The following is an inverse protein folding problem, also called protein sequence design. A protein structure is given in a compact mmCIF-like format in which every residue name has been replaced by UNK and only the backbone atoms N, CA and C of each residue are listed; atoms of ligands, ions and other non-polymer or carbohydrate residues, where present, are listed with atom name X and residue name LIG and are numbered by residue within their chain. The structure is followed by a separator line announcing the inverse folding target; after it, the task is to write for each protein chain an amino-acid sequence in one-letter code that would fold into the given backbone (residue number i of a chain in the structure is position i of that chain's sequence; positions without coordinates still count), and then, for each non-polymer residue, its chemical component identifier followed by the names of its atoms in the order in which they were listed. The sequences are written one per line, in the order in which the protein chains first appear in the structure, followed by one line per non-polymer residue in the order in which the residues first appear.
data_IF_470211925399
#
_entry.id   IF_470211925399
#
_cell.length_a   1.000
_cell.length_b   1.000
_cell.length_c   1.000
_cell.angle_alpha   90.00
_cell.angle_beta   90.00
_cell.angle_gamma   90.00
#
_symmetry.space_group_name_H-M   'P 1'
#
loop_
_entity.id
_entity.type
_entity.pdbx_description
1 polymer ?
#
# COMPACT_ATOMS: atom_id res chain seq x y z
N UNK A 1 -37.76 30.70 -55.39
CA UNK A 1 -36.75 31.63 -54.52
C UNK A 1 -36.89 31.11 -52.98
N UNK A 2 -36.57 30.63 -52.55
CA UNK A 2 -35.54 30.47 -51.09
C UNK A 2 -35.68 28.75 -50.69
N UNK A 3 -34.49 28.81 -50.96
CA UNK A 3 -33.99 27.13 -50.49
C UNK A 3 -32.55 27.68 -49.47
N UNK A 4 -32.81 27.65 -48.59
CA UNK A 4 -31.01 28.08 -47.79
C UNK A 4 -31.43 27.83 -46.15
N UNK A 5 -31.68 26.92 -45.33
CA UNK A 5 -32.12 27.26 -43.59
C UNK A 5 -31.87 26.21 -43.08
N UNK A 6 -30.86 24.57 -43.88
CA UNK A 6 -31.11 23.51 -42.92
C UNK A 6 -29.54 22.98 -42.77
N UNK A 7 -28.25 23.76 -42.41
CA UNK A 7 -27.21 22.93 -42.38
C UNK A 7 -26.27 23.20 -41.03
N UNK A 8 -27.23 23.96 -39.93
CA UNK A 8 -26.25 24.64 -38.85
C UNK A 8 -25.98 23.75 -37.73
N UNK A 9 -27.26 22.88 -37.19
CA UNK A 9 -27.34 22.28 -36.09
C UNK A 9 -26.63 20.62 -35.79
N UNK A 10 -25.93 20.59 -36.71
CA UNK A 10 -25.64 19.09 -36.17
C UNK A 10 -24.02 19.11 -35.79
N UNK A 11 -23.03 20.07 -35.38
CA UNK A 11 -22.06 20.36 -35.40
C UNK A 11 -21.67 20.55 -33.66
N UNK A 12 -22.67 20.66 -33.28
CA UNK A 12 -22.59 21.25 -31.72
C UNK A 12 -22.62 20.32 -31.18
N UNK A 13 -23.30 18.85 -31.10
CA UNK A 13 -23.43 17.75 -30.31
C UNK A 13 -22.09 16.51 -30.10
N UNK A 14 -21.16 16.58 -31.50
CA UNK A 14 -20.03 15.56 -31.29
C UNK A 14 -19.15 16.03 -30.78
N UNK A 15 -18.59 17.67 -30.53
CA UNK A 15 -17.21 17.78 -29.46
C UNK A 15 -17.97 18.17 -28.16
N UNK A 16 -18.80 18.06 -27.60
CA UNK A 16 -19.06 17.59 -26.07
C UNK A 16 -18.67 16.31 -25.60
N UNK A 17 -19.06 15.39 -26.46
CA UNK A 17 -18.90 13.86 -26.05
C UNK A 17 -16.89 13.27 -26.05
N UNK A 18 -16.22 14.35 -26.87
CA UNK A 18 -14.72 13.86 -27.23
C UNK A 18 -13.90 14.95 -26.32
N UNK A 19 -15.04 15.26 -25.50
CA UNK A 19 -13.70 16.11 -24.15
C UNK A 19 -14.19 15.90 -22.83
N UNK A 20 -15.33 15.14 -22.53
CA UNK A 20 -15.71 14.14 -21.52
C UNK A 20 -15.23 13.01 -21.77
N UNK A 21 -14.94 12.24 -22.91
CA UNK A 21 -13.75 11.23 -22.94
C UNK A 21 -12.12 11.34 -22.62
N UNK A 22 -11.42 12.50 -22.63
CA UNK A 22 -10.50 13.03 -22.24
C UNK A 22 -10.41 13.03 -21.10
N UNK A 23 -11.05 13.33 -19.98
CA UNK A 23 -10.75 14.27 -18.54
C UNK A 23 -10.55 12.85 -18.11
N UNK A 24 -11.12 11.53 -18.22
CA UNK A 24 -11.57 10.42 -17.81
C UNK A 24 -10.45 9.72 -18.11
N UNK A 25 -9.37 9.34 -18.65
CA UNK A 25 -7.81 9.07 -18.90
C UNK A 25 -6.57 9.24 -18.08
N UNK A 26 -7.06 10.62 -17.61
CA UNK A 26 -6.00 11.62 -16.49
C UNK A 26 -5.99 11.16 -14.75
N UNK A 27 -7.03 10.26 -14.98
CA UNK A 27 -7.37 10.09 -13.33
C UNK A 27 -6.35 8.29 -13.25
N UNK A 28 -5.94 8.03 -14.00
CA UNK A 28 -5.40 6.56 -13.66
C UNK A 28 -4.01 6.56 -12.49
N UNK A 29 -4.46 6.90 -11.24
CA UNK A 29 -3.60 6.83 -10.27
C UNK A 29 -2.81 5.40 -10.14
N UNK A 30 -1.35 5.50 -11.22
CA UNK A 30 -0.24 5.04 -10.87
C UNK A 30 -0.77 3.65 -9.78
N UNK A 31 -0.78 3.02 -9.44
CA UNK A 31 -0.95 1.51 -8.97
C UNK A 31 0.43 1.04 -8.17
N UNK A 32 1.02 1.91 -7.14
CA UNK A 32 1.77 2.25 -6.65
C UNK A 32 2.14 0.54 -6.34
N UNK A 33 3.22 0.08 -7.05
CA UNK A 33 3.92 -1.68 -6.36
C UNK A 33 4.78 -1.84 -6.00
N UNK A 34 5.18 -0.62 -5.05
CA UNK A 34 6.36 -0.53 -3.80
C UNK A 34 6.34 -1.73 -2.69
N UNK A 35 7.66 -1.97 -2.82
CA UNK A 35 8.22 -2.72 -1.33
C UNK A 35 7.48 -1.89 -0.24
N UNK A 36 6.50 -2.33 0.65
CA UNK A 36 6.02 -2.04 1.92
C UNK A 36 6.11 -2.38 3.11
N UNK A 37 6.09 -1.91 4.60
CA UNK A 37 6.06 -2.76 5.40
C UNK A 37 5.49 -2.51 6.25
N UNK A 38 4.47 -3.56 7.04
CA UNK A 38 3.53 -2.22 8.19
C UNK A 38 3.65 -3.69 9.39
N UNK A 39 3.15 -3.29 10.16
CA UNK A 39 3.21 -4.21 11.39
C UNK A 39 1.99 -3.55 12.34
N UNK A 40 0.90 -4.32 12.60
CA UNK A 40 -0.10 -4.06 13.71
C UNK A 40 0.07 -3.82 15.16
N UNK A 41 1.25 -4.74 15.55
CA UNK A 41 1.82 -4.41 16.93
C UNK A 41 2.51 -4.36 17.51
N UNK A 42 3.81 -3.52 16.45
CA UNK A 42 5.21 -2.88 16.77
C UNK A 42 4.53 -1.33 17.65
N UNK A 43 5.22 -1.91 18.56
CA UNK A 43 5.70 -0.58 19.70
C UNK A 43 6.90 -0.47 20.11
N UNK A 44 7.27 0.99 20.27
CA UNK A 44 8.88 1.08 21.05
C UNK A 44 9.28 0.23 22.08
N UNK A 45 10.30 -0.01 21.92
CA UNK A 45 10.64 -1.05 23.79
C UNK A 45 10.23 -2.38 23.39
N UNK A 46 9.02 -2.65 22.34
CA UNK A 46 8.20 -4.36 22.38
C UNK A 46 8.66 -5.03 21.29
N UNK A 47 7.89 -6.08 21.29
CA UNK A 47 8.51 -7.08 20.67
C UNK A 47 6.92 -6.87 19.37
N UNK A 48 7.51 -7.18 17.87
CA UNK A 48 6.07 -7.38 17.14
C UNK A 48 6.66 -7.86 16.16
N UNK A 49 5.86 -8.75 15.01
CA UNK A 49 5.42 -9.21 14.08
C UNK A 49 5.59 -8.11 12.58
N UNK A 50 6.34 -8.24 11.97
CA UNK A 50 6.95 -6.89 10.96
C UNK A 50 7.05 -7.40 9.57
N UNK A 51 5.43 -7.09 8.85
CA UNK A 51 5.52 -7.23 7.56
C UNK A 51 6.03 -6.67 6.24
N UNK A 52 6.48 -7.48 5.46
CA UNK A 52 7.37 -6.78 4.05
C UNK A 52 6.63 -7.24 2.96
N UNK A 53 5.65 -5.86 2.44
CA UNK A 53 4.95 -6.48 0.93
C UNK A 53 5.45 -6.19 0.07
N UNK A 54 6.19 -7.56 -0.99
CA UNK A 54 6.66 -6.99 -2.33
C UNK A 54 5.88 -7.71 -3.45
N UNK A 55 5.38 -6.33 -4.20
CA UNK A 55 4.86 -6.84 -5.49
C UNK A 55 6.02 -6.95 -6.36
N UNK A 56 5.87 -7.33 -7.61
CA UNK A 56 6.48 -7.60 -8.74
C UNK A 56 6.08 -6.66 -9.75
N UNK A 57 6.75 -5.59 -10.22
CA UNK A 57 6.37 -4.47 -11.20
C UNK A 57 6.99 -4.76 -12.35
N UNK A 58 7.63 -6.11 -12.79
CA UNK A 58 7.89 -6.40 -13.96
C UNK A 58 7.25 -7.51 -14.40
N UNK A 59 6.50 -6.83 -16.11
CA UNK A 59 5.45 -7.84 -16.70
C UNK A 59 6.25 -9.04 -17.57
N UNK A 60 7.46 -9.38 -17.07
CA UNK A 60 7.88 -10.67 -17.72
C UNK A 60 8.66 -11.25 -16.94
N UNK A 61 9.64 -10.63 -15.67
CA UNK A 61 10.46 -11.32 -14.89
C UNK A 61 9.96 -11.58 -13.27
N UNK A 62 10.16 -12.44 -12.87
CA UNK A 62 10.41 -12.85 -11.39
C UNK A 62 10.90 -12.20 -10.69
N UNK A 63 10.08 -11.82 -9.44
CA UNK A 63 11.02 -11.84 -8.42
C UNK A 63 11.63 -12.69 -8.14
N UNK A 64 13.25 -12.98 -7.72
CA UNK A 64 14.20 -14.34 -7.09
C UNK A 64 14.11 -13.74 -5.71
N UNK A 65 14.34 -12.72 -5.31
CA UNK A 65 15.39 -12.43 -4.12
C UNK A 65 14.95 -11.20 -3.39
N UNK A 66 14.79 -10.84 -2.25
CA UNK A 66 14.68 -9.80 -1.43
C UNK A 66 15.28 -9.71 -0.87
N UNK A 67 16.32 -9.00 -0.38
CA UNK A 67 17.80 -8.34 0.74
C UNK A 67 16.79 -7.01 1.55
N UNK A 68 16.33 -7.48 2.95
CA UNK A 68 16.20 -5.76 3.75
C UNK A 68 16.97 -5.91 4.62
N UNK A 69 17.76 -4.45 4.33
CA UNK A 69 18.91 -4.18 5.25
C UNK A 69 18.28 -3.38 6.61
N UNK A 70 18.98 -3.72 7.76
CA UNK A 70 18.21 -2.91 8.74
C UNK A 70 19.27 -1.60 9.36
N UNK A 71 18.63 -0.64 9.54
CA UNK A 71 19.44 0.28 9.76
C UNK A 71 20.07 0.47 10.90
N UNK A 72 21.69 0.67 10.83
CA UNK A 72 21.94 0.81 12.07
C UNK A 72 21.38 1.59 13.42
N UNK A 73 21.18 2.64 13.07
CA UNK A 73 20.49 3.79 13.86
C UNK A 73 19.27 3.09 14.52
N UNK A 74 18.63 1.92 14.24
CA UNK A 74 17.70 1.41 14.48
C UNK A 74 17.89 0.46 15.10
N UNK A 75 18.71 -0.26 15.43
CA UNK A 75 19.56 -1.96 15.34
C UNK A 75 17.90 -2.84 16.16
N UNK A 76 17.92 -4.22 15.03
CA UNK A 76 17.13 -5.03 16.04
C UNK A 76 18.31 -6.24 16.91
N UNK A 77 18.06 -6.56 17.48
CA UNK A 77 18.36 -7.48 18.35
C UNK A 77 18.17 -8.61 17.90
N UNK A 78 17.04 -8.89 17.72
CA UNK A 78 16.47 -10.35 17.48
C UNK A 78 15.48 -10.27 16.34
N UNK A 79 15.82 -11.40 15.70
CA UNK A 79 14.90 -11.53 14.23
C UNK A 79 14.57 -13.08 13.98
N UNK A 80 13.31 -13.54 14.07
CA UNK A 80 13.12 -14.64 13.58
C UNK A 80 11.97 -14.37 12.47
N UNK A 81 12.09 -15.51 11.58
CA UNK A 81 11.02 -15.56 10.62
C UNK A 81 9.90 -16.65 10.15
N UNK A 82 8.61 -16.15 9.45
CA UNK A 82 7.86 -17.35 8.98
C UNK A 82 8.78 -18.19 8.26
N UNK A 83 8.71 -19.60 8.00
CA UNK A 83 8.67 -20.29 7.01
C UNK A 83 8.15 -19.76 5.74
N UNK A 84 8.23 -19.49 4.54
CA UNK A 84 7.50 -19.44 3.34
C UNK A 84 7.80 -20.73 2.67
N UNK A 85 7.12 -21.57 1.70
CA UNK A 85 7.09 -22.54 0.89
C UNK A 85 7.75 -22.18 -0.12
N UNK A 86 8.75 -22.68 -0.55
CA UNK A 86 9.26 -22.29 -1.51
C UNK A 86 10.27 -21.24 -1.70
N UNK A 87 10.77 -20.61 -0.44
CA UNK A 87 11.87 -19.74 -0.03
C UNK A 87 12.82 -20.17 0.96
N UNK A 88 14.16 -19.88 0.58
CA UNK A 88 15.05 -20.19 1.91
C UNK A 88 15.36 -18.28 2.58
N UNK A 89 15.45 -18.00 3.62
CA UNK A 89 15.82 -17.07 4.11
C UNK A 89 16.92 -17.79 5.36
N UNK A 90 18.15 -16.45 5.53
CA UNK A 90 18.92 -16.36 6.30
C UNK A 90 19.21 -14.61 7.12
N UNK A 91 19.37 -14.75 8.08
CA UNK A 91 19.48 -13.63 9.22
C UNK A 91 20.78 -13.21 8.97
N UNK A 92 21.48 -12.74 8.66
CA UNK A 92 23.05 -11.72 9.04
C UNK A 92 23.26 -10.94 9.77
N UNK A 93 23.82 -11.47 10.64
CA UNK A 93 24.45 -10.48 11.88
C UNK A 93 25.28 -9.90 11.46
N UNK A 94 25.47 -8.77 12.55
CA UNK A 94 26.93 -7.59 12.13
C UNK A 94 27.29 -7.17 13.23
N UNK A 95 28.45 -6.88 13.63
CA UNK A 95 28.92 -6.69 15.28
C UNK A 95 28.92 -4.77 15.14
N UNK A 96 28.25 -4.63 16.27
CA UNK A 96 28.09 -3.18 16.66
C UNK A 96 29.63 -2.71 16.80
N UNK A 97 29.86 -1.18 16.27
CA UNK A 97 31.29 -0.32 16.56
C UNK A 97 31.04 -0.24 18.04
N UNK A 98 30.25 -0.33 18.76
CA UNK A 98 30.10 0.25 20.33
C UNK A 98 28.50 -0.66 20.33
N UNK A 99 29.25 -0.99 21.86
CA UNK A 99 27.80 -1.86 22.55
C UNK A 99 26.76 -1.11 22.82
N UNK A 100 25.33 -1.58 22.83
CA UNK A 100 23.93 -0.87 22.66
C UNK A 100 23.28 -1.51 23.73
N UNK A 101 23.10 -0.21 24.11
CA UNK A 101 21.52 -1.50 25.33
C UNK A 101 20.10 -0.79 25.05
N UNK A 102 19.81 -1.88 24.64
CA UNK A 102 18.38 -2.04 24.26
C UNK A 102 17.57 -2.96 25.48
N UNK A 103 16.89 -2.01 25.77
CA UNK A 103 15.80 -2.46 27.11
C UNK A 103 16.79 -2.95 28.55
N UNK A 104 17.04 -3.96 29.07
CA UNK A 104 17.84 -4.31 30.04
C UNK A 104 18.82 -5.29 29.18
N UNK A 105 19.08 -5.40 27.84
CA UNK A 105 20.23 -6.10 27.08
C UNK A 105 21.13 -5.61 26.49
N UNK A 106 22.30 -5.55 26.74
CA UNK A 106 23.37 -4.97 26.43
C UNK A 106 23.87 -5.36 25.14
N UNK A 107 23.32 -5.29 23.91
CA UNK A 107 23.57 -5.80 22.80
C UNK A 107 25.38 -5.33 21.78
N UNK A 108 25.83 -6.46 21.53
CA UNK A 108 27.16 -6.56 20.54
C UNK A 108 27.64 -6.63 19.29
N UNK A 109 26.21 -7.25 18.90
CA UNK A 109 25.33 -7.27 17.47
C UNK A 109 24.15 -7.07 17.52
N UNK A 110 23.99 -6.47 16.22
CA UNK A 110 22.66 -6.54 15.56
C UNK A 110 21.99 -7.41 13.91
N UNK A 111 21.45 -7.70 13.97
CA UNK A 111 20.63 -7.76 13.02
C UNK A 111 21.24 -6.99 11.50
N UNK A 112 21.70 -7.75 10.56
CA UNK A 112 22.66 -6.42 8.85
C UNK A 112 21.42 -6.72 8.29
N UNK A 113 20.96 -7.31 7.86
CA UNK A 113 19.94 -8.38 6.82
C UNK A 113 19.37 -9.16 7.05
N UNK A 114 17.99 -9.12 6.23
CA UNK A 114 17.43 -10.71 6.02
C UNK A 114 17.25 -11.06 4.90
N UNK A 115 17.62 -11.72 4.16
CA UNK A 115 17.68 -12.03 2.83
C UNK A 115 16.71 -13.50 2.47
N UNK A 116 15.68 -13.51 1.82
CA UNK A 116 15.00 -14.37 1.21
C UNK A 116 15.04 -14.47 -0.40
N UNK A 117 15.28 -15.88 -0.84
CA UNK A 117 15.91 -16.70 -2.04
C UNK A 117 14.86 -17.31 -2.33
N UNK A 118 14.11 -17.18 -3.19
CA UNK A 118 13.23 -18.11 -3.84
C UNK A 118 13.84 -19.70 -4.75
N UNK A 119 13.47 -20.34 -4.30
CA UNK A 119 13.96 -21.62 -4.77
C UNK A 119 13.26 -22.00 -5.76
N UNK A 120 14.22 -22.90 -6.97
CA UNK A 120 13.42 -23.20 -8.24
C UNK A 120 12.09 -22.74 -8.59
N UNK A 121 11.86 -21.92 -9.62
CA UNK A 121 9.99 -21.95 -10.06
C UNK A 121 9.27 -20.95 -8.94
N UNK A 122 9.91 -20.92 -7.85
CA UNK A 122 8.85 -20.48 -6.94
C UNK A 122 9.42 -18.51 -6.24
N UNK A 123 9.95 -17.88 -7.41
CA UNK A 123 9.55 -16.69 -7.16
C UNK A 123 8.18 -16.29 -7.60
N UNK A 124 8.16 -14.74 -6.86
CA UNK A 124 6.76 -13.81 -7.23
C UNK A 124 6.87 -13.37 -8.79
N UNK A 125 5.61 -14.04 -9.13
CA UNK A 125 5.23 -14.42 -11.06
C UNK A 125 4.63 -12.25 -10.98
N UNK A 126 4.59 -11.98 -12.58
CA UNK A 126 4.44 -11.15 -13.00
C UNK A 126 2.69 -10.83 -12.22
N UNK A 127 2.71 -9.75 -11.87
CA UNK A 127 0.75 -9.84 -11.31
C UNK A 127 0.67 -10.16 -9.90
N UNK A 128 1.84 -10.79 -9.15
CA UNK A 128 1.45 -10.93 -7.81
C UNK A 128 2.48 -10.35 -7.00
N UNK A 129 1.89 -10.50 -5.71
CA UNK A 129 2.89 -10.08 -4.76
C UNK A 129 3.17 -11.46 -3.74
N UNK A 130 4.15 -11.50 -2.52
CA UNK A 130 4.23 -12.04 -1.63
C UNK A 130 4.62 -11.03 -0.48
N UNK A 131 4.20 -11.64 0.65
CA UNK A 131 4.79 -11.13 1.86
C UNK A 131 5.44 -12.16 2.75
N UNK A 132 6.73 -11.26 3.91
CA UNK A 132 7.42 -12.09 4.08
C UNK A 132 7.50 -11.49 5.75
N UNK A 133 6.70 -12.12 6.69
CA UNK A 133 6.88 -11.88 7.50
C UNK A 133 8.06 -12.16 8.89
N UNK A 134 8.55 -11.08 9.80
CA UNK A 134 9.16 -11.90 10.85
C UNK A 134 9.06 -10.98 12.23
N UNK A 135 8.94 -11.92 12.60
CA UNK A 135 8.93 -11.43 14.25
C UNK A 135 10.31 -11.01 14.82
N UNK A 136 10.57 -9.45 15.19
CA UNK A 136 11.41 -8.73 16.10
C UNK A 136 11.25 -8.26 17.35
N UNK A 137 12.56 -7.84 17.76
CA UNK A 137 12.62 -7.24 19.22
C UNK A 137 13.54 -7.18 20.33
N UNK A 138 13.92 -6.51 21.14
CA UNK A 138 13.25 -5.51 21.35
C UNK A 138 13.33 -4.13 20.13
N UNK A 139 12.81 -3.93 20.27
CA UNK A 139 12.02 -3.04 18.89
C UNK A 139 13.07 -1.54 19.58
N UNK A 140 13.46 -0.51 18.32
CA UNK A 140 14.36 0.52 18.92
C UNK A 140 13.16 1.89 19.25
N UNK A 141 13.44 2.62 20.69
CA UNK A 141 12.82 3.63 21.07
C UNK A 141 12.46 4.94 20.14
N UNK A 142 12.04 4.81 18.64
CA UNK A 142 12.02 5.75 17.86
C UNK A 142 10.53 5.54 16.73
N UNK A 143 10.06 6.94 16.44
CA UNK A 143 8.55 6.54 15.80
C UNK A 143 9.02 6.07 14.41
N UNK A 144 9.99 6.13 13.89
CA UNK A 144 9.66 5.17 12.69
C UNK A 144 11.05 4.60 11.96
N UNK A 145 10.84 3.41 11.80
CA UNK A 145 12.29 2.51 11.26
C UNK A 145 12.29 2.71 9.77
N UNK A 146 13.27 2.77 8.80
CA UNK A 146 13.37 2.84 7.76
C UNK A 146 14.22 1.84 7.18
N UNK A 147 13.78 1.25 5.93
CA UNK A 147 14.60 0.03 5.88
C UNK A 147 15.56 0.47 4.32
N UNK A 148 15.95 -0.19 4.25
CA UNK A 148 16.33 -0.64 2.80
C UNK A 148 16.10 -1.96 2.25
N UNK A 149 15.44 -1.90 0.60
CA UNK A 149 15.32 -3.45 0.60
C UNK A 149 15.80 -2.94 -1.09
N UNK A 150 16.85 -4.34 -1.27
CA UNK A 150 16.87 -4.95 -2.84
C UNK A 150 15.91 -6.09 -3.11
N UNK A 151 15.19 -5.54 -4.15
CA UNK A 151 14.39 -6.92 -4.69
C UNK A 151 15.41 -7.20 -6.38
N UNK A 152 15.68 -8.59 -6.72
CA UNK A 152 16.37 -8.99 -7.34
C UNK A 152 15.39 -9.85 -8.50
N UNK A 153 15.33 -9.36 -9.82
CA UNK A 153 14.48 -10.23 -11.48
C UNK A 153 15.14 -11.44 -11.66
N UNK A 154 14.56 -12.44 -12.07
CA UNK A 154 14.54 -13.56 -12.72
C UNK A 154 15.69 -13.15 -14.15
N UNK A 155 15.66 -12.25 -14.77
CA UNK A 155 16.63 -11.10 -15.47
C UNK A 155 17.60 -10.41 -15.47
N UNK A 156 18.01 -11.20 -13.54
CA UNK A 156 19.29 -10.12 -12.95
C UNK A 156 18.78 -9.08 -13.10
N UNK A 157 17.88 -8.08 -13.17
CA UNK A 157 17.89 -6.74 -12.43
C UNK A 157 17.64 -6.92 -10.99
N UNK A 158 18.19 -5.49 -10.34
CA UNK A 158 18.47 -5.12 -9.14
C UNK A 158 17.53 -3.96 -8.64
N UNK A 159 16.39 -3.77 -8.19
CA UNK A 159 15.54 -2.71 -8.32
C UNK A 159 16.16 -2.58 -6.19
N UNK A 160 16.46 -0.89 -5.58
CA UNK A 160 16.70 -0.99 -4.84
C UNK A 160 15.57 0.22 -4.26
N UNK A 161 14.69 -0.03 -3.23
CA UNK A 161 13.97 0.41 -2.15
C UNK A 161 14.66 1.17 -0.99
N UNK A 162 15.25 2.30 -1.47
CA UNK A 162 15.99 3.27 -0.82
C UNK A 162 16.06 4.63 -0.50
N UNK A 163 14.96 5.06 -1.64
CA UNK A 163 14.48 6.57 -1.40
C UNK A 163 14.28 7.43 -0.24
N UNK A 164 14.58 8.26 0.27
CA UNK A 164 14.08 8.61 1.21
C UNK A 164 12.86 9.44 0.85
N UNK A 165 11.39 9.29 1.37
CA UNK A 165 10.86 10.74 1.47
C UNK A 165 11.05 12.13 2.14
N UNK A 166 10.70 13.04 0.96
CA UNK A 166 10.76 14.86 1.54
C UNK A 166 9.50 14.84 1.96
N UNK A 167 9.34 15.32 3.25
CA UNK A 167 8.36 16.19 3.43
C UNK A 167 7.75 16.94 2.65
N UNK A 168 6.56 17.13 2.30
CA UNK A 168 6.14 18.00 1.07
C UNK A 168 6.87 17.63 -0.41
N UNK A 169 7.64 17.06 -0.52
CA UNK A 169 8.08 16.64 -2.16
C UNK A 169 7.27 15.52 -2.66
N UNK A 170 7.81 15.29 -3.84
CA UNK A 170 7.27 14.84 -4.77
C UNK A 170 7.59 13.07 -4.53
N UNK A 171 6.73 12.40 -4.52
CA UNK A 171 7.00 10.62 -3.60
C UNK A 171 8.09 9.79 -4.79
N UNK A 172 9.25 9.36 -4.10
CA UNK A 172 9.97 9.10 -4.80
C UNK A 172 9.83 7.62 -5.89
N UNK A 173 10.60 7.44 -7.01
CA UNK A 173 9.94 6.27 -7.63
C UNK A 173 10.18 4.92 -7.20
N UNK A 174 11.13 4.84 -5.96
CA UNK A 174 11.66 3.89 -5.01
C UNK A 174 11.93 4.09 -3.75
N UNK A 175 11.06 4.27 -3.04
CA UNK A 175 10.87 4.90 -1.58
C UNK A 175 11.26 3.90 -0.86
N UNK A 176 11.82 4.07 0.32
CA UNK A 176 12.64 3.03 1.33
C UNK A 176 10.77 3.13 2.09
N UNK A 177 10.95 1.62 2.19
CA UNK A 177 9.82 1.05 3.43
C UNK A 177 9.67 1.71 4.76
N UNK A 178 9.27 2.42 5.12
CA UNK A 178 8.96 2.94 6.49
C UNK A 178 8.33 2.56 7.30
N UNK A 179 8.45 1.77 8.51
CA UNK A 179 8.00 0.93 9.81
C UNK A 179 7.53 2.19 10.65
N UNK A 180 5.78 2.34 10.81
CA UNK A 180 5.76 3.08 12.21
C UNK A 180 5.65 2.24 12.77
N UNK A 181 6.27 3.08 14.46
CA UNK A 181 6.34 2.12 16.31
C UNK A 181 5.28 3.08 16.88
N UNK A 182 4.13 2.43 17.11
CA UNK A 182 3.48 3.01 18.31
C UNK A 182 4.05 3.37 19.34
N UNK A 183 3.84 4.31 20.60
CA UNK A 183 4.64 4.39 21.66
C UNK A 183 4.49 3.79 22.59
N UNK A 184 5.34 3.50 23.40
CA UNK A 184 5.28 2.24 24.44
C UNK A 184 4.06 2.21 25.57
N UNK A 185 3.74 1.41 25.62
CA UNK A 185 2.16 1.37 26.21
C UNK A 185 0.60 1.17 25.54
N UNK A 186 0.72 2.01 24.01
CA UNK A 186 -0.58 2.21 23.35
C UNK A 186 -0.82 0.58 22.95
N UNK A 187 -0.27 -0.89 22.83
CA UNK A 187 -0.88 -2.07 22.90
C UNK A 187 -1.57 -2.24 24.11
N UNK A 188 -1.42 -1.85 25.37
CA UNK A 188 -2.22 -2.31 26.11
C UNK A 188 -3.75 -1.92 26.54
N UNK A 189 -4.13 -0.90 26.09
CA UNK A 189 -5.28 -0.38 25.70
C UNK A 189 -6.45 -1.17 24.52
N UNK A 190 -5.65 -1.58 23.52
CA UNK A 190 -6.98 -2.60 23.04
C UNK A 190 -6.98 -4.04 23.20
N UNK A 191 -6.16 -4.37 24.49
CA UNK A 191 -6.99 -5.82 24.80
C UNK A 191 -7.38 -5.79 26.18
N UNK A 192 -7.83 -4.30 26.71
CA UNK A 192 -8.65 -4.67 28.08
C UNK A 192 -10.37 -4.27 27.43
N UNK A 193 -10.77 -4.18 26.20
CA UNK A 193 -12.47 -3.82 26.17
C UNK A 193 -13.13 -5.22 26.09
N UNK A 194 -13.11 -6.14 26.62
CA UNK A 194 -13.68 -7.31 26.44
C UNK A 194 -14.16 -7.98 27.38
N UNK A 195 -14.96 -7.01 28.18
CA UNK A 195 -15.65 -8.16 29.04
C UNK A 195 -16.33 -6.41 30.13
N UNK A 196 -17.78 -6.38 29.45
CA UNK A 196 -18.72 -5.80 29.97
C UNK A 196 -19.96 -6.28 29.48
N UNK A 197 -20.66 -6.73 30.24
CA UNK A 197 -21.86 -7.27 30.15
C UNK A 197 -23.30 -6.32 29.15
N UNK A 198 -23.69 -7.50 28.31
CA UNK A 198 -24.99 -7.14 27.38
C UNK A 198 -25.85 -6.27 27.86
N UNK A 199 -25.90 -4.92 27.15
CA UNK A 199 -27.22 -3.83 27.51
C UNK A 199 -27.49 -3.38 26.68
N UNK A 200 -28.64 -4.33 25.43
CA UNK A 200 -28.94 -3.63 24.30
C UNK A 200 -29.97 -2.47 24.46
N UNK A 201 -28.87 -1.45 23.58
CA UNK A 201 -29.39 -0.18 22.99
C UNK A 201 -28.68 0.03 21.94
N UNK A 202 -30.29 -0.18 20.61
CA UNK A 202 -29.68 0.38 19.15
C UNK A 202 -28.90 1.20 19.25
N UNK A 203 -27.62 1.64 18.66
CA UNK A 203 -27.25 2.22 17.74
C UNK A 203 -27.70 2.41 16.46
N UNK A 204 -28.43 3.59 16.54
CA UNK A 204 -28.60 3.86 14.90
C UNK A 204 -27.60 4.82 14.08
N UNK A 205 -26.62 4.11 13.05
CA UNK A 205 -26.26 4.63 12.68
C UNK A 205 -26.38 6.35 11.77
N UNK A 206 -25.81 7.17 12.89
CA UNK A 206 -26.02 8.41 11.87
C UNK A 206 -25.43 8.74 10.66
N UNK A 207 -26.45 8.15 9.59
CA UNK A 207 -25.71 8.87 8.48
C UNK A 207 -25.83 10.42 8.01
N UNK A 208 -24.91 10.67 7.80
CA UNK A 208 -24.70 12.58 7.65
C UNK A 208 -25.67 12.73 6.60
N UNK A 209 -25.90 13.74 6.62
CA UNK A 209 -27.34 14.23 5.54
C UNK A 209 -26.64 14.63 4.04
N UNK A 210 -25.43 14.66 4.07
CA UNK A 210 -24.98 15.37 3.36
C UNK A 210 -24.36 13.82 2.22
N UNK A 211 -24.49 12.96 3.24
CA UNK A 211 -24.37 11.29 2.16
C UNK A 211 -25.68 10.70 1.53
N UNK A 212 -26.45 11.05 2.11
CA UNK A 212 -28.19 10.80 1.58
C UNK A 212 -28.34 12.23 0.38
N UNK A 213 -27.95 13.46 0.42
CA UNK A 213 -28.25 14.32 -0.61
C UNK A 213 -27.43 13.59 -2.07
N UNK A 214 -25.67 13.36 -1.96
CA UNK A 214 -25.03 12.64 -2.69
C UNK A 214 -25.52 11.38 -3.30
N UNK A 215 -26.49 10.92 -3.10
CA UNK A 215 -27.21 9.36 -3.46
C UNK A 215 -28.23 9.78 -4.24
N UNK A 216 -28.62 10.54 -4.09
CA UNK A 216 -29.98 11.27 -4.50
C UNK A 216 -29.73 11.82 -5.60
N UNK A 217 -28.70 12.50 -5.89
CA UNK A 217 -28.07 13.25 -6.63
C UNK A 217 -27.61 12.47 -7.95
N UNK A 218 -27.23 11.17 -7.80
CA UNK A 218 -26.70 10.56 -8.76
C UNK A 218 -28.10 9.71 -9.57
N UNK A 219 -28.92 9.22 -8.68
CA UNK A 219 -29.86 8.13 -8.83
C UNK A 219 -30.93 9.42 -10.06
N UNK A 220 -30.92 10.50 -9.69
CA UNK A 220 -31.58 11.84 -10.54
C UNK A 220 -31.30 11.72 -12.00
N UNK A 221 -29.52 12.30 -11.88
CA UNK A 221 -28.68 11.94 -12.75
C UNK A 221 -28.68 11.23 -13.83
N UNK A 222 -28.84 9.81 -13.11
CA UNK A 222 -29.32 8.45 -14.68
C UNK A 222 -30.99 8.80 -14.19
N UNK A 223 -31.41 9.07 -14.00
CA UNK A 223 -33.28 9.27 -14.55
C UNK A 223 -32.98 9.95 -15.88
N UNK A 224 -32.30 11.13 -16.01
CA UNK A 224 -32.50 12.38 -16.66
C UNK A 224 -31.60 11.70 -18.16
N UNK A 225 -30.99 11.04 -17.83
CA UNK A 225 -29.72 10.57 -18.91
C UNK A 225 -30.54 9.46 -19.57
N UNK A 226 -31.17 8.41 -18.95
CA UNK A 226 -32.28 6.96 -19.91
C UNK A 226 -33.88 8.11 -20.29
N UNK A 227 -34.35 9.23 -19.59
CA UNK A 227 -35.02 9.86 -20.36
C UNK A 227 -34.46 10.23 -21.67
N UNK A 228 -33.48 11.02 -20.86
CA UNK A 228 -32.70 11.31 -22.86
C UNK A 228 -32.60 10.57 -24.20
N UNK A 229 -31.97 9.20 -23.72
CA UNK A 229 -31.73 8.25 -24.73
C UNK A 229 -33.38 7.88 -25.03
N UNK A 230 -34.03 7.43 -24.32
CA UNK A 230 -35.63 7.09 -25.08
C UNK A 230 -36.11 7.94 -25.78
N UNK A 231 -36.15 9.39 -25.51
CA UNK A 231 -37.13 10.84 -25.56
C UNK A 231 -36.21 10.68 -27.06
N UNK A 232 -34.65 9.85 -27.36
CA UNK A 232 -33.59 10.55 -28.84
C UNK A 232 -34.34 9.33 -29.68
N UNK A 233 -34.52 7.99 -29.58
CA UNK A 233 -35.07 7.40 -30.37
C UNK A 233 -36.38 7.35 -30.64
N UNK A 234 -37.59 8.08 -29.88
CA UNK A 234 -39.10 8.08 -30.74
C UNK A 234 -38.71 8.94 -31.29
N UNK A 235 -37.94 9.89 -31.54
CA UNK A 235 -37.77 11.18 -32.44
C UNK A 235 -37.52 10.58 -33.90
N UNK A 236 -36.62 9.23 -33.94
CA UNK A 236 -35.97 8.92 -35.54
C UNK A 236 -37.24 7.91 -35.93
N UNK A 237 -38.43 7.61 -35.25
CA UNK A 237 -39.27 6.75 -35.64
C UNK A 237 -40.33 7.25 -36.20
N UNK A 238 -40.36 8.84 -36.35
CA UNK A 238 -41.17 9.85 -37.22
C UNK A 238 -40.42 10.44 -38.12
#
# INVERSE_FOLDING_TARGET
MSKNHFKVRAISATSALVIGGALVVAAAVPASAHVTVSSPSATQGGYGTITFKVPTESDTASTTKLVVTVPENAPLASVTYEPIPGWTTTVTKVPLANPVTVGEATLTERVGSITWTANKDSGIKPGQFQTFPISAGPLPKVETVTFDAAQTYSDGEVVNWNEVEVAGGEEPAKPAPVLKLAAAGAAADAHGASHSTSDSTESTSSTSPWSIAALIASIVAIIISVIAIVGSRAKREQ
#
